data_IF_561295048106
#
_entry.id   IF_561295048106
#
_cell.length_a   1.000
_cell.length_b   1.000
_cell.length_c   1.000
_cell.angle_alpha   90.00
_cell.angle_beta   90.00
_cell.angle_gamma   90.00
#
_symmetry.space_group_name_H-M   'P 1'
#
loop_
_entity.id
_entity.type
_entity.pdbx_description
1 polymer ?
#
# COMPACT_ATOMS: atom_id res chain seq x y z
N UNK A 1 -22.40 18.20 -28.39
CA UNK A 1 -21.61 18.30 -27.14
C UNK A 1 -20.59 18.00 -27.08
N UNK A 2 -19.32 18.61 -27.03
CA UNK A 2 -18.10 18.17 -26.95
C UNK A 2 -17.82 17.13 -25.62
N UNK A 3 -17.36 16.45 -25.46
CA UNK A 3 -17.25 16.01 -24.02
C UNK A 3 -16.22 16.04 -23.74
N UNK A 4 -16.34 17.36 -22.44
CA UNK A 4 -15.29 17.87 -22.26
C UNK A 4 -14.34 16.62 -21.42
N UNK A 5 -12.69 16.53 -22.00
CA UNK A 5 -11.87 15.63 -21.20
C UNK A 5 -12.25 15.77 -19.78
N UNK A 6 -12.27 14.43 -19.28
CA UNK A 6 -12.04 14.29 -17.83
C UNK A 6 -10.76 15.12 -17.22
N UNK A 7 -10.80 15.14 -16.60
CA UNK A 7 -10.11 16.43 -15.50
C UNK A 7 -9.71 15.65 -14.02
N UNK A 8 -8.16 15.60 -13.73
CA UNK A 8 -8.31 15.57 -12.17
C UNK A 8 -7.30 16.38 -11.42
N UNK A 9 -7.83 16.57 -10.10
CA UNK A 9 -7.20 17.75 -9.24
C UNK A 9 -6.33 16.57 -8.29
N UNK A 10 -4.21 16.42 -8.40
CA UNK A 10 -3.65 15.97 -7.86
C UNK A 10 -3.34 17.23 -6.37
N UNK A 11 -4.21 16.45 -5.17
CA UNK A 11 -3.71 17.09 -4.33
C UNK A 11 -2.39 16.48 -3.46
N UNK A 12 -1.16 17.40 -3.38
CA UNK A 12 0.08 16.96 -2.90
C UNK A 12 1.06 16.32 -3.89
N UNK A 13 1.89 17.25 -4.47
CA UNK A 13 3.12 16.79 -5.63
C UNK A 13 4.17 16.72 -4.66
N UNK A 14 4.10 15.75 -3.70
CA UNK A 14 5.10 14.97 -3.61
C UNK A 14 5.61 13.57 -4.86
N UNK A 15 6.72 12.99 -4.39
CA UNK A 15 6.99 12.05 -5.15
C UNK A 15 5.68 11.15 -5.83
N UNK A 16 5.06 10.46 -4.97
CA UNK A 16 4.30 9.41 -5.75
C UNK A 16 2.66 10.62 -6.61
N UNK A 17 2.53 11.74 -5.77
CA UNK A 17 1.80 12.61 -6.84
C UNK A 17 2.68 13.20 -8.11
N UNK A 18 3.73 12.98 -8.14
CA UNK A 18 4.73 13.54 -9.34
C UNK A 18 4.44 12.31 -10.49
N UNK A 19 4.39 11.45 -9.71
CA UNK A 19 4.73 9.81 -10.40
C UNK A 19 2.90 10.11 -11.48
N UNK A 20 1.89 9.89 -10.14
CA UNK A 20 0.64 9.40 -10.87
C UNK A 20 -0.09 10.99 -11.29
N UNK A 21 0.55 12.51 -11.51
CA UNK A 21 -0.06 13.26 -12.24
C UNK A 21 0.63 13.19 -13.77
N UNK A 22 2.00 12.11 -14.28
CA UNK A 22 2.23 12.31 -15.43
C UNK A 22 1.39 10.84 -15.77
N UNK A 23 1.41 9.59 -15.42
CA UNK A 23 0.25 8.91 -15.40
C UNK A 23 -1.16 9.23 -15.81
N UNK A 24 -1.84 10.43 -15.16
CA UNK A 24 -2.99 10.95 -15.44
C UNK A 24 -2.94 11.44 -16.54
N UNK A 25 -1.76 12.04 -16.66
CA UNK A 25 -1.39 12.90 -18.09
C UNK A 25 -1.66 12.41 -19.50
N UNK A 26 -0.50 10.92 -18.98
CA UNK A 26 -0.30 9.97 -20.28
C UNK A 26 -1.38 9.24 -20.84
N UNK A 27 -2.81 8.95 -19.89
CA UNK A 27 -3.58 8.85 -20.07
C UNK A 27 -4.88 9.40 -20.94
N UNK A 28 -4.54 10.84 -21.05
CA UNK A 28 -5.13 11.75 -21.84
C UNK A 28 -5.96 12.34 -20.60
N UNK A 29 -5.78 12.52 -19.22
CA UNK A 29 -6.41 13.07 -18.51
C UNK A 29 -6.19 14.52 -18.56
N UNK A 30 -7.21 15.79 -18.16
CA UNK A 30 -6.32 17.17 -18.03
C UNK A 30 -6.11 17.20 -16.40
N UNK A 31 -4.77 17.49 -16.19
CA UNK A 31 -4.17 17.20 -14.60
C UNK A 31 -3.81 18.69 -14.30
N UNK A 32 -4.53 19.02 -12.91
CA UNK A 32 -3.93 20.38 -12.38
C UNK A 32 -3.56 19.60 -11.07
N UNK A 33 -2.46 20.54 -10.31
CA UNK A 33 -1.90 20.28 -9.05
C UNK A 33 -2.08 21.18 -8.25
N UNK A 34 -2.51 21.12 -6.74
CA UNK A 34 -1.87 21.86 -5.74
C UNK A 34 -1.24 21.01 -4.74
N UNK A 35 -0.58 22.17 -3.74
CA UNK A 35 -0.15 21.53 -2.83
C UNK A 35 0.59 22.94 -1.93
N UNK A 36 0.34 22.81 -0.45
CA UNK A 36 0.67 23.60 0.43
C UNK A 36 2.11 24.60 0.47
N UNK A 37 2.85 23.50 -0.05
CA UNK A 37 4.38 24.22 -0.50
C UNK A 37 4.40 24.83 -1.96
N UNK A 38 4.95 25.81 -1.44
CA UNK A 38 5.22 26.89 -2.46
C UNK A 38 6.56 26.49 -3.66
N UNK A 39 7.72 25.87 -3.34
CA UNK A 39 8.34 25.04 -3.95
C UNK A 39 7.75 23.92 -4.78
N UNK A 40 7.29 23.04 -4.39
CA UNK A 40 6.50 21.88 -5.17
C UNK A 40 5.40 22.35 -6.41
N UNK A 41 4.74 23.41 -5.81
CA UNK A 41 3.88 24.32 -6.83
C UNK A 41 4.84 24.76 -7.92
N UNK A 42 5.80 25.61 -7.45
CA UNK A 42 6.87 25.73 -8.86
C UNK A 42 7.61 24.76 -9.11
N UNK A 43 7.87 23.74 -8.79
CA UNK A 43 7.82 22.36 -9.36
C UNK A 43 7.15 21.95 -10.35
N UNK A 44 5.67 21.57 -9.81
CA UNK A 44 4.85 20.79 -10.78
C UNK A 44 4.40 21.53 -12.10
N UNK A 45 4.43 23.15 -12.13
CA UNK A 45 4.70 24.27 -12.90
C UNK A 45 5.51 23.76 -14.10
N UNK A 46 6.68 23.89 -13.44
CA UNK A 46 8.41 23.84 -14.45
C UNK A 46 8.01 22.38 -14.85
N UNK A 47 7.23 20.74 -14.49
CA UNK A 47 6.30 19.81 -15.31
C UNK A 47 5.85 20.04 -16.13
N UNK A 48 5.29 21.31 -16.52
CA UNK A 48 4.45 21.90 -17.10
C UNK A 48 2.78 20.95 -17.05
N UNK A 49 2.78 21.11 -15.82
CA UNK A 49 0.83 20.85 -15.20
C UNK A 49 0.33 22.34 -15.01
N UNK A 50 -1.07 22.40 -15.25
CA UNK A 50 -1.99 23.78 -14.33
C UNK A 50 -1.59 23.57 -13.12
N UNK A 51 -1.32 24.50 -12.64
CA UNK A 51 -1.31 24.74 -10.74
C UNK A 51 -2.62 25.49 -10.36
N UNK A 52 -3.88 24.60 -9.65
CA UNK A 52 -4.92 25.19 -9.17
C UNK A 52 -4.69 25.54 -7.83
N UNK A 53 -5.11 27.79 -7.40
CA UNK A 53 -4.95 27.78 -6.31
C UNK A 53 -6.58 27.90 -5.70
N UNK A 54 -7.54 27.75 -6.45
CA UNK A 54 -9.06 27.55 -5.93
C UNK A 54 -9.53 26.31 -6.58
N UNK A 55 -9.64 25.29 -5.90
CA UNK A 55 -10.39 24.49 -6.74
C UNK A 55 -11.74 23.86 -6.42
N UNK A 56 -12.31 25.00 -5.93
CA UNK A 56 -13.99 25.31 -5.73
C UNK A 56 -14.24 25.61 -6.80
N UNK A 57 -13.68 26.53 -7.88
CA UNK A 57 -13.78 26.82 -9.12
C UNK A 57 -14.50 26.09 -10.12
N UNK A 58 -13.90 24.86 -10.20
CA UNK A 58 -13.58 23.66 -11.84
C UNK A 58 -14.94 22.87 -10.48
N UNK A 59 -14.79 21.12 -11.50
CA UNK A 59 -15.20 20.55 -11.30
C UNK A 59 -14.55 19.51 -12.15
N UNK A 60 -13.74 18.62 -11.17
CA UNK A 60 -13.46 17.85 -11.40
C UNK A 60 -13.99 16.53 -11.57
N UNK A 61 -13.53 14.95 -12.74
CA UNK A 61 -13.78 14.15 -12.91
C UNK A 61 -13.34 13.26 -11.34
N UNK A 62 -11.87 13.54 -11.03
CA UNK A 62 -11.26 12.81 -10.43
C UNK A 62 -10.65 13.98 -9.44
N UNK A 63 -10.43 13.68 -8.25
CA UNK A 63 -9.61 14.11 -6.91
C UNK A 63 -8.70 13.23 -6.67
N UNK A 64 -7.20 13.46 -6.59
CA UNK A 64 -6.34 12.49 -6.48
C UNK A 64 -5.57 13.11 -4.88
N UNK A 65 -6.14 12.05 -3.98
CA UNK A 65 -5.31 12.90 -2.88
C UNK A 65 -3.52 12.09 -2.78
N UNK A 66 -2.85 12.51 -2.43
CA UNK A 66 -1.67 11.95 -2.68
C UNK A 66 -0.70 12.76 -1.33
N UNK A 67 -1.68 13.21 -0.31
CA UNK A 67 -0.43 13.91 0.73
C UNK A 67 0.25 12.89 1.63
N UNK A 68 0.72 13.24 2.79
CA UNK A 68 1.24 12.36 3.65
C UNK A 68 -0.10 11.63 4.52
N UNK A 69 0.36 9.43 4.52
CA UNK A 69 -0.86 9.25 5.54
C UNK A 69 -1.65 9.83 6.14
N UNK A 70 -1.02 10.20 7.58
CA UNK A 70 -1.47 10.80 8.53
C UNK A 70 -2.23 12.24 8.40
N UNK A 71 -2.76 12.56 6.95
CA UNK A 71 -3.37 13.97 6.73
C UNK A 71 -4.15 13.52 5.30
N UNK A 72 -4.59 12.22 4.90
CA UNK A 72 -5.62 12.17 3.65
C UNK A 72 -7.08 12.74 4.21
N UNK A 73 -7.26 11.84 5.41
CA UNK A 73 -8.76 12.48 5.62
C UNK A 73 -8.77 13.87 6.23
N UNK A 74 -8.10 14.33 6.75
CA UNK A 74 -7.84 15.99 7.31
C UNK A 74 -7.97 16.63 5.56
N UNK A 75 -6.98 16.17 4.39
CA UNK A 75 -7.33 16.65 3.12
C UNK A 75 -8.70 16.65 2.78
N UNK A 76 -9.17 15.40 2.86
CA UNK A 76 -10.50 14.69 2.29
C UNK A 76 -11.64 15.79 2.90
N UNK A 77 -11.72 16.17 4.26
CA UNK A 77 -12.97 16.85 4.45
C UNK A 77 -12.69 18.20 4.47
N UNK A 78 -11.67 18.83 4.17
CA UNK A 78 -11.07 19.71 4.09
C UNK A 78 -11.74 20.28 1.98
N UNK A 79 -11.99 19.24 0.99
CA UNK A 79 -12.28 19.18 0.05
C UNK A 79 -13.91 19.57 0.12
N UNK A 80 -13.99 19.13 0.84
CA UNK A 80 -15.54 18.65 1.40
C UNK A 80 -16.22 20.46 1.67
N UNK A 81 -15.38 20.52 2.97
CA UNK A 81 -15.47 21.98 3.46
C UNK A 81 -15.67 23.03 2.34
N UNK A 82 -14.83 23.10 1.74
CA UNK A 82 -14.43 24.30 0.68
C UNK A 82 -14.92 24.09 -0.64
N UNK A 83 -16.33 23.17 -0.66
CA UNK A 83 -17.27 22.34 -1.81
C UNK A 83 -16.69 22.51 -3.34
N UNK A 84 -15.34 21.72 -2.88
CA UNK A 84 -14.59 21.40 -4.14
C UNK A 84 -15.12 20.39 -4.84
N UNK A 85 -16.05 20.44 -6.53
CA UNK A 85 -16.60 19.58 -7.36
C UNK A 85 -16.13 18.40 -7.67
N UNK A 86 -16.53 17.08 -7.75
CA UNK A 86 -15.60 15.97 -7.85
C UNK A 86 -17.11 14.99 -8.29
N UNK A 87 -16.18 14.20 -9.73
CA UNK A 87 -17.39 12.74 -9.16
C UNK A 87 -16.79 11.87 -8.30
N UNK A 88 -15.56 11.28 -8.70
CA UNK A 88 -14.40 10.68 -7.45
C UNK A 88 -13.65 11.44 -7.23
N UNK A 89 -13.04 10.74 -5.41
CA UNK A 89 -11.90 10.87 -4.97
C UNK A 89 -11.30 9.81 -5.07
N UNK A 90 -9.78 9.93 -5.52
CA UNK A 90 -9.08 9.01 -5.37
C UNK A 90 -7.92 9.06 -3.95
N UNK A 91 -7.75 7.86 -2.42
CA UNK A 91 -7.03 8.34 -1.74
C UNK A 91 -5.75 7.37 -1.51
N UNK A 92 -4.40 7.84 -1.37
CA UNK A 92 -3.27 6.94 -1.21
C UNK A 92 -3.67 5.69 -0.19
N UNK A 93 -3.38 4.52 0.25
CA UNK A 93 -3.09 3.89 1.24
C UNK A 93 -1.73 4.70 2.00
N UNK A 94 -1.94 3.94 3.83
CA UNK A 94 -3.47 3.79 4.45
C UNK A 94 -4.55 4.78 4.43
N UNK A 95 -5.86 3.99 4.43
CA UNK A 95 -6.95 5.37 4.32
C UNK A 95 -7.34 5.76 5.75
N UNK A 96 -6.78 5.96 6.39
CA UNK A 96 -6.30 5.90 8.01
C UNK A 96 -5.59 5.45 8.98
N UNK A 97 -5.06 6.09 10.23
CA UNK A 97 -4.21 5.10 10.71
C UNK A 97 -4.22 5.43 12.62
N UNK A 98 -5.42 5.89 12.65
CA UNK A 98 -5.95 6.61 14.13
C UNK A 98 -7.17 6.35 14.30
N UNK A 99 -7.76 6.28 15.60
CA UNK A 99 -8.80 6.62 15.80
C UNK A 99 -9.78 7.58 15.50
N UNK A 100 -8.91 9.01 15.60
CA UNK A 100 -9.44 10.20 15.32
C UNK A 100 -9.89 10.58 13.49
N UNK A 101 -8.45 9.84 12.79
CA UNK A 101 -8.76 9.80 11.44
C UNK A 101 -10.47 8.67 11.31
N UNK A 102 -9.98 8.05 11.84
CA UNK A 102 -11.11 7.00 11.40
C UNK A 102 -12.82 8.01 12.33
N UNK A 103 -12.57 8.33 13.02
CA UNK A 103 -13.92 9.23 13.41
C UNK A 103 -14.47 10.83 12.59
N UNK A 104 -13.51 11.34 12.05
CA UNK A 104 -13.84 12.13 11.18
C UNK A 104 -14.24 11.46 9.64
N UNK A 105 -13.71 10.43 9.58
CA UNK A 105 -13.92 9.59 8.07
C UNK A 105 -15.55 8.90 8.26
N UNK A 106 -15.75 8.49 9.14
CA UNK A 106 -17.27 8.37 9.65
C UNK A 106 -18.48 10.09 9.59
N UNK A 107 -17.76 10.49 10.50
CA UNK A 107 -18.61 11.89 10.36
C UNK A 107 -19.30 12.49 8.73
N UNK A 108 -17.44 12.19 7.93
CA UNK A 108 -18.12 12.72 6.45
C UNK A 108 -19.44 11.68 5.81
N UNK A 109 -19.18 10.42 6.28
CA UNK A 109 -19.92 9.21 5.26
C UNK A 109 -21.64 9.73 6.13
N UNK A 110 -21.43 10.01 7.51
CA UNK A 110 -22.64 10.17 8.06
C UNK A 110 -23.66 11.25 7.39
N UNK A 111 -22.70 12.45 7.01
CA UNK A 111 -23.37 13.43 6.38
C UNK A 111 -23.44 13.40 5.28
N UNK A 112 -22.88 12.64 4.33
CA UNK A 112 -23.04 12.40 2.91
C UNK A 112 -22.61 10.96 2.52
N UNK A 113 -23.87 9.83 2.64
CA UNK A 113 -24.09 9.05 2.14
C UNK A 113 -23.23 8.47 0.61
N UNK A 114 -23.38 9.22 -0.23
CA UNK A 114 -23.18 9.28 -1.43
C UNK A 114 -21.63 9.14 -1.56
N UNK A 115 -20.84 9.72 -0.82
CA UNK A 115 -19.49 9.30 -0.53
C UNK A 115 -19.04 7.71 -0.53
N UNK A 116 -19.30 6.59 -0.15
CA UNK A 116 -19.31 5.30 0.07
C UNK A 116 -19.25 5.37 -1.92
N UNK A 117 -19.16 5.28 -2.42
CA UNK A 117 -19.32 5.30 -4.01
C UNK A 117 -18.13 6.19 -4.31
N UNK A 118 -18.22 6.99 -4.17
CA UNK A 118 -17.30 7.92 -4.72
C UNK A 118 -16.33 8.46 -4.09
N UNK A 119 -15.60 7.47 -3.17
CA UNK A 119 -14.48 7.09 -2.40
C UNK A 119 -13.52 5.80 -2.71
N UNK A 120 -12.42 5.98 -3.41
CA UNK A 120 -11.85 4.56 -3.60
C UNK A 120 -10.38 4.87 -3.09
N UNK A 121 -9.71 4.17 -2.55
CA UNK A 121 -8.13 3.73 -2.19
C UNK A 121 -7.15 3.00 -3.18
N UNK A 122 -6.24 3.78 -2.94
CA UNK A 122 -5.37 3.75 -4.10
C UNK A 122 -4.64 2.22 -3.65
N UNK A 123 -5.10 1.24 -3.56
CA UNK A 123 -3.84 -0.18 -3.75
C UNK A 123 -4.07 -0.70 -4.49
N UNK A 124 -2.78 -0.41 -5.23
CA UNK A 124 -2.10 -0.90 -6.66
C UNK A 124 -2.26 -2.12 -6.47
N UNK A 125 -1.82 -3.30 -5.85
CA UNK A 125 -1.90 -4.43 -5.66
C UNK A 125 -2.82 -5.58 -5.90
N UNK A 126 -3.73 -4.85 -5.77
CA UNK A 126 -5.07 -5.39 -6.63
C UNK A 126 -4.98 -5.69 -8.45
N UNK A 127 -3.73 -4.77 -8.51
CA UNK A 127 -3.81 -5.21 -9.65
C UNK A 127 -2.45 -5.69 -10.46
N UNK A 128 -1.95 -6.71 -9.53
CA UNK A 128 -0.71 -7.16 -9.99
C UNK A 128 -1.14 -8.59 -10.81
N UNK A 129 -0.54 -8.51 -12.09
CA UNK A 129 -0.70 -9.35 -12.89
C UNK A 129 -0.12 -10.78 -12.78
N UNK A 130 1.06 -10.83 -11.78
CA UNK A 130 2.53 -11.71 -11.55
C UNK A 130 1.27 -12.52 -10.55
N UNK A 131 0.75 -11.96 -9.73
CA UNK A 131 -0.08 -12.09 -8.31
C UNK A 131 -1.30 -13.21 -9.32
N UNK A 132 -2.21 -12.39 -10.10
CA UNK A 132 -3.29 -12.90 -10.21
C UNK A 132 -2.58 -14.45 -11.47
N UNK A 133 -1.78 -14.08 -12.31
CA UNK A 133 -1.05 -15.58 -12.89
C UNK A 133 -0.53 -16.92 -11.83
N UNK A 134 -0.61 -16.05 -10.41
CA UNK A 134 -0.07 -17.40 -9.74
C UNK A 134 -1.46 -17.72 -9.13
N UNK A 135 -2.27 -16.98 -8.59
CA UNK A 135 -3.77 -17.46 -8.23
C UNK A 135 -4.17 -18.44 -9.20
N UNK A 136 -4.17 -17.97 -10.62
CA UNK A 136 -4.92 -19.04 -11.80
C UNK A 136 -3.97 -20.50 -11.15
N UNK A 137 -3.20 -20.69 -11.66
CA UNK A 137 -2.28 -21.76 -11.37
C UNK A 137 -2.32 -22.68 -9.82
N UNK A 138 -2.30 -21.61 -9.07
CA UNK A 138 -2.58 -22.61 -7.58
C UNK A 138 -4.11 -23.16 -7.67
N UNK A 139 -4.91 -23.22 -8.76
CA UNK A 139 -6.30 -23.82 -8.42
C UNK A 139 -6.71 -25.10 -8.12
N UNK A 140 -5.60 -25.93 -8.09
CA UNK A 140 -5.41 -27.21 -7.83
C UNK A 140 -4.58 -27.86 -7.02
N UNK A 141 -3.90 -26.87 -6.39
CA UNK A 141 -3.07 -26.95 -4.98
C UNK A 141 -3.53 -27.35 -4.21
N UNK A 142 -2.54 -28.00 -2.97
CA UNK A 142 -3.01 -27.92 -1.53
C UNK A 142 -1.82 -27.43 -1.13
N UNK A 143 -2.02 -26.12 -0.81
CA UNK A 143 -0.99 -25.00 0.18
C UNK A 143 -1.17 -25.66 1.39
N UNK A 144 0.39 -25.17 1.92
CA UNK A 144 0.70 -25.60 3.35
C UNK A 144 1.25 -24.48 3.85
N UNK A 145 1.95 -23.73 2.96
CA UNK A 145 2.66 -22.43 3.89
C UNK A 145 2.18 -21.30 2.21
N UNK A 146 2.10 -19.99 2.92
CA UNK A 146 1.73 -19.19 2.13
C UNK A 146 3.04 -17.90 3.49
N UNK A 147 4.63 -17.54 2.41
CA UNK A 147 5.20 -16.64 3.08
C UNK A 147 5.39 -15.23 2.10
N UNK A 148 5.02 -14.01 2.74
CA UNK A 148 4.99 -12.86 1.77
C UNK A 148 6.02 -11.91 2.72
N UNK A 149 7.11 -11.33 1.72
CA UNK A 149 8.07 -11.04 2.24
C UNK A 149 7.96 -9.21 1.90
N UNK A 150 7.74 -8.05 2.68
CA UNK A 150 8.40 -7.14 2.04
C UNK A 150 9.52 -6.36 2.75
N UNK A 151 10.23 -6.11 2.71
CA UNK A 151 11.68 -5.60 3.50
C UNK A 151 12.19 -4.42 2.49
N UNK A 152 13.03 -3.39 2.90
CA UNK A 152 13.29 -2.52 2.47
C UNK A 152 14.20 -1.75 3.47
N UNK A 153 15.80 -1.56 3.52
CA UNK A 153 15.90 -0.04 4.34
C UNK A 153 15.52 0.68 3.91
N UNK A 154 14.64 1.52 5.03
CA UNK A 154 14.04 3.08 5.00
C UNK A 154 14.72 4.17 5.91
N UNK A 155 16.09 3.85 6.03
CA UNK A 155 16.62 4.96 7.19
C UNK A 155 16.94 5.89 6.31
N UNK A 156 17.85 5.70 5.06
CA UNK A 156 17.95 7.16 4.01
C UNK A 156 16.59 7.97 3.75
N UNK A 157 14.98 7.47 3.96
CA UNK A 157 13.47 7.56 3.30
C UNK A 157 13.31 8.37 4.42
N UNK A 158 13.48 7.80 5.55
CA UNK A 158 12.76 7.96 6.98
C UNK A 158 13.87 8.96 7.66
N UNK A 159 14.90 10.26 7.17
CA UNK A 159 15.92 10.89 7.07
C UNK A 159 15.52 12.13 6.59
N UNK A 160 14.61 11.34 5.04
CA UNK A 160 14.13 12.91 4.81
C UNK A 160 13.00 13.08 4.91
N UNK A 161 11.93 12.66 5.85
CA UNK A 161 10.65 12.98 6.35
C UNK A 161 9.81 11.88 6.04
N UNK A 162 10.38 10.92 5.26
CA UNK A 162 9.46 9.72 4.25
C UNK A 162 9.25 8.61 4.92
N UNK A 163 8.28 7.53 4.77
CA UNK A 163 7.47 6.18 4.81
C UNK A 163 7.83 5.95 6.37
N UNK A 164 7.46 7.03 7.25
CA UNK A 164 7.45 7.33 9.08
C UNK A 164 5.96 7.32 8.82
N UNK A 165 5.34 6.44 9.56
CA UNK A 165 3.79 6.06 10.37
C UNK A 165 4.21 6.20 11.98
N UNK A 166 3.81 7.47 12.42
CA UNK A 166 3.74 7.60 13.75
C UNK A 166 2.29 7.09 14.70
N UNK A 167 1.60 6.34 13.93
CA UNK A 167 0.44 5.66 14.41
C UNK A 167 0.81 4.36 14.99
N UNK A 168 0.93 3.82 13.74
CA UNK A 168 1.01 2.48 13.61
C UNK A 168 2.48 1.76 13.14
N UNK A 169 3.03 2.68 12.60
CA UNK A 169 4.77 2.45 12.68
C UNK A 169 4.90 1.39 11.41
N UNK A 170 5.44 0.24 11.35
CA UNK A 170 5.96 -0.77 10.11
C UNK A 170 4.76 -1.13 9.86
N UNK A 171 3.51 -1.03 10.76
CA UNK A 171 2.26 -1.71 10.24
C UNK A 171 1.59 -1.32 8.99
N UNK A 172 1.72 0.15 9.17
CA UNK A 172 1.04 1.28 8.35
C UNK A 172 1.73 1.55 6.70
N UNK A 173 3.14 1.03 6.36
CA UNK A 173 4.17 0.93 5.43
C UNK A 173 3.78 -0.21 4.26
N UNK A 174 4.08 -0.94 4.79
CA UNK A 174 4.00 -2.36 3.50
C UNK A 174 2.90 -3.48 3.56
N UNK A 175 2.22 -3.14 4.90
CA UNK A 175 1.34 -4.14 5.35
C UNK A 175 0.05 -4.37 4.52
N UNK A 176 -0.52 -3.17 4.10
CA UNK A 176 -1.79 -2.60 3.09
C UNK A 176 -1.86 -3.57 1.98
N UNK A 177 -0.51 -3.22 1.42
CA UNK A 177 0.11 -4.47 0.28
C UNK A 177 0.03 -6.11 0.17
N UNK A 178 0.32 -6.27 1.11
CA UNK A 178 0.84 -7.84 1.72
C UNK A 178 -1.16 -7.74 1.64
N UNK A 179 -1.93 -7.69 2.52
CA UNK A 179 -3.12 -7.58 2.48
C UNK A 179 -3.70 -7.83 1.37
N UNK A 180 -3.74 -6.85 0.48
CA UNK A 180 -4.56 -6.93 -0.96
C UNK A 180 -3.71 -8.17 -1.37
N UNK A 181 -2.50 -8.20 -1.67
CA UNK A 181 -1.73 -10.07 -2.35
C UNK A 181 -2.75 -11.26 -1.48
N UNK A 182 -3.19 -11.31 -0.24
CA UNK A 182 -3.94 -12.29 0.98
C UNK A 182 -5.07 -12.60 -0.05
N UNK A 183 -5.63 -10.65 -0.26
CA UNK A 183 -7.01 -11.19 -0.31
C UNK A 183 -6.99 -11.75 -2.27
N UNK A 184 -6.48 -11.59 -2.99
CA UNK A 184 -5.96 -11.78 -4.29
C UNK A 184 -5.99 -13.13 -4.13
N UNK A 185 -5.10 -13.76 -3.30
CA UNK A 185 -4.43 -15.39 -3.07
C UNK A 185 -6.08 -15.79 -2.91
N UNK A 186 -7.28 -15.16 -2.49
CA UNK A 186 -8.18 -16.02 -1.91
C UNK A 186 -8.09 -16.32 -0.22
N UNK A 187 -7.37 -15.54 0.13
CA UNK A 187 -6.61 -15.77 1.57
C UNK A 187 -6.87 -14.61 2.52
N UNK A 188 -8.07 -13.89 2.69
CA UNK A 188 -7.73 -12.91 3.49
C UNK A 188 -8.10 -13.10 4.87
N UNK A 189 -7.22 -12.21 5.42
CA UNK A 189 -6.38 -12.20 6.95
C UNK A 189 -7.65 -12.41 8.10
N UNK A 190 -8.96 -12.03 7.60
CA UNK A 190 -9.87 -12.57 8.97
C UNK A 190 -10.53 -13.31 8.82
N UNK A 191 -10.69 -14.15 8.02
CA UNK A 191 -10.38 -15.57 8.18
C UNK A 191 -9.92 -16.60 8.78
N UNK A 192 -9.09 -15.62 9.38
CA UNK A 192 -7.68 -16.56 9.79
C UNK A 192 -7.51 -16.76 10.98
N UNK A 193 -7.18 -17.56 11.58
CA UNK A 193 -6.47 -17.51 13.66
C UNK A 193 -5.13 -17.12 13.55
N UNK A 194 -4.58 -16.06 14.27
CA UNK A 194 -3.65 -15.16 14.50
C UNK A 194 -2.85 -16.11 15.13
N UNK A 195 -2.06 -16.20 14.81
CA UNK A 195 -0.76 -17.03 15.69
C UNK A 195 0.19 -16.47 16.71
N UNK A 196 1.24 -15.25 15.47
CA UNK A 196 1.79 -14.46 16.01
C UNK A 196 1.74 -13.58 15.32
N UNK A 197 2.16 -12.36 16.46
CA UNK A 197 2.55 -11.08 15.85
C UNK A 197 3.42 -9.87 17.01
N UNK A 198 4.62 -10.01 16.05
CA UNK A 198 5.64 -9.27 16.06
C UNK A 198 5.67 -8.44 15.77
N UNK A 199 6.29 -6.89 16.77
CA UNK A 199 6.89 -5.96 16.74
C UNK A 199 8.02 -5.34 16.85
N UNK A 200 8.78 -5.78 15.96
CA UNK A 200 10.86 -5.77 16.43
C UNK A 200 10.74 -4.14 16.52
N UNK A 201 11.61 -3.83 17.26
CA UNK A 201 11.76 -2.39 17.42
C UNK A 201 12.82 -2.15 17.96
N UNK A 202 14.20 -1.43 16.80
CA UNK A 202 15.65 -0.74 17.44
C UNK A 202 15.65 0.04 18.69
N UNK A 203 16.04 -0.63 19.58
CA UNK A 203 16.44 0.56 20.70
C UNK A 203 16.41 1.85 20.85
N UNK A 204 17.28 1.92 19.61
CA UNK A 204 18.09 3.24 19.57
C UNK A 204 17.40 4.24 18.36
N UNK A 205 16.89 3.42 17.51
CA UNK A 205 16.30 4.01 16.85
C UNK A 205 14.43 3.59 16.72
N UNK A 206 13.49 4.82 17.16
CA UNK A 206 12.27 4.14 17.20
C UNK A 206 11.22 3.90 15.52
N UNK A 207 12.33 4.75 14.49
CA UNK A 207 11.78 4.26 13.63
C UNK A 207 12.49 2.74 12.68
N UNK A 208 13.31 2.54 13.33
CA UNK A 208 13.59 1.33 12.81
C UNK A 208 12.85 0.23 13.01
N UNK A 209 11.91 -0.37 12.29
CA UNK A 209 10.88 -1.45 12.60
C UNK A 209 10.79 -2.46 12.03
N UNK A 210 10.20 -3.34 12.23
CA UNK A 210 9.58 -4.77 11.42
C UNK A 210 8.48 -5.62 12.31
N UNK A 211 7.86 -6.03 11.09
CA UNK A 211 6.72 -7.09 11.71
C UNK A 211 7.15 -8.62 11.03
N UNK A 212 6.89 -9.37 11.71
CA UNK A 212 6.49 -10.70 12.05
C UNK A 212 5.12 -11.32 12.43
N UNK A 213 4.52 -11.51 10.92
CA UNK A 213 3.12 -12.20 11.19
C UNK A 213 2.96 -13.42 11.21
N UNK A 214 2.41 -14.39 11.85
CA UNK A 214 1.99 -15.75 11.54
C UNK A 214 0.40 -16.11 11.93
N UNK A 215 -0.05 -16.64 10.50
CA UNK A 215 -1.49 -17.21 10.78
C UNK A 215 -2.26 -18.46 10.16
N UNK A 216 -2.80 -18.82 10.78
CA UNK A 216 -3.37 -20.34 10.36
C UNK A 216 -4.70 -20.06 9.62
N UNK A 217 -4.58 -20.93 8.77
CA UNK A 217 -6.38 -21.25 7.93
C UNK A 217 -7.11 -22.10 8.43
N UNK A 218 -8.23 -22.29 8.46
CA UNK A 218 -8.91 -23.70 8.80
C UNK A 218 -8.60 -25.11 8.25
N UNK A 219 -7.92 -24.90 7.33
CA UNK A 219 -7.10 -26.22 6.39
C UNK A 219 -5.90 -26.41 6.95
N UNK A 220 -5.65 -25.66 7.91
CA UNK A 220 -3.39 -25.63 8.17
C UNK A 220 -2.60 -25.15 6.92
N UNK A 221 -2.91 -24.35 6.22
CA UNK A 221 -2.44 -23.36 5.90
C UNK A 221 -1.44 -22.01 6.70
N UNK A 222 0.10 -22.56 6.86
CA UNK A 222 0.31 -21.71 7.76
C UNK A 222 0.46 -20.03 6.51
N UNK A 223 0.45 -19.19 7.29
CA UNK A 223 0.85 -17.68 6.34
C UNK A 223 1.73 -17.08 7.11
N UNK A 224 2.69 -16.62 6.58
CA UNK A 224 3.44 -15.85 7.18
C UNK A 224 3.83 -14.31 6.74
N UNK A 225 3.95 -12.95 7.22
CA UNK A 225 4.39 -12.15 6.93
C UNK A 225 5.48 -11.63 6.98
N UNK A 226 6.10 -10.98 6.62
CA UNK A 226 7.41 -10.42 7.11
C UNK A 226 7.66 -8.60 6.75
N UNK A 227 7.78 -7.67 7.27
CA UNK A 227 8.23 -6.62 6.84
C UNK A 227 9.35 -5.58 7.60
N UNK A 228 10.46 -5.53 7.25
CA UNK A 228 11.06 -5.05 7.67
C UNK A 228 11.99 -3.52 6.94
N UNK A 229 11.83 -2.53 7.51
CA UNK A 229 11.71 -0.95 7.46
C UNK A 229 13.42 -0.41 7.65
N UNK A 230 13.89 -0.74 8.12
CA UNK A 230 15.18 0.37 8.75
C UNK A 230 16.56 -1.36 8.45
N UNK A 231 17.57 -1.19 9.10
CA UNK A 231 18.99 -2.04 8.60
C UNK A 231 18.63 -3.69 9.26
N UNK A 232 17.76 -4.10 9.76
CA UNK A 232 17.63 -5.41 10.39
C UNK A 232 16.73 -6.14 9.88
N UNK A 233 16.89 -7.50 10.04
CA UNK A 233 15.35 -8.29 10.14
C UNK A 233 15.67 -9.62 10.99
N UNK A 234 15.15 -10.61 11.13
CA UNK A 234 14.98 -11.33 12.34
C UNK A 234 14.56 -12.34 11.60
N UNK A 235 15.25 -13.33 11.69
CA UNK A 235 14.49 -14.80 10.76
C UNK A 235 13.57 -15.47 11.84
N UNK A 236 12.92 -16.30 11.55
CA UNK A 236 11.82 -17.52 11.75
C UNK A 236 12.69 -18.19 13.37
N UNK A 237 14.12 -18.50 13.20
CA UNK A 237 14.75 -18.98 14.20
C UNK A 237 15.18 -17.94 15.36
N UNK A 238 14.51 -16.77 14.94
CA UNK A 238 15.09 -15.97 15.74
C UNK A 238 16.55 -14.98 15.63
N UNK A 239 17.25 -15.23 14.76
CA UNK A 239 18.72 -14.91 14.47
C UNK A 239 18.21 -13.38 13.57
N UNK A 240 19.43 -12.19 13.89
CA UNK A 240 19.08 -10.93 13.82
C UNK A 240 20.38 -10.63 12.59
N UNK A 241 20.01 -10.11 11.21
CA UNK A 241 21.10 -9.99 10.32
C UNK A 241 20.44 -8.68 9.82
N UNK A 242 21.42 -8.04 8.88
CA UNK A 242 21.23 -6.84 7.74
C UNK A 242 20.15 -7.00 6.81
N UNK A 243 19.44 -6.00 6.91
CA UNK A 243 18.36 -5.38 5.79
C UNK A 243 19.23 -4.90 4.71
N UNK A 244 20.13 -5.36 4.12
CA UNK A 244 20.81 -4.68 2.77
C UNK A 244 20.08 -4.45 1.45
N UNK A 245 19.07 -5.11 1.28
CA UNK A 245 18.22 -5.85 0.15
C UNK A 245 17.15 -5.65 0.11
N UNK A 246 16.68 -5.35 -1.47
CA UNK A 246 14.99 -4.87 -1.13
C UNK A 246 14.55 -6.54 -1.54
N UNK A 247 13.84 -7.27 -0.59
CA UNK A 247 13.32 -8.16 -0.68
C UNK A 247 11.84 -7.94 -0.78
N UNK A 248 11.18 -8.33 -1.81
CA UNK A 248 9.65 -7.79 -2.14
C UNK A 248 9.13 -9.30 -2.83
N UNK A 249 9.01 -10.38 -2.33
CA UNK A 249 8.68 -11.67 -2.65
C UNK A 249 7.89 -12.52 -1.88
N UNK A 250 7.21 -13.51 -2.42
CA UNK A 250 6.23 -14.26 -2.22
C UNK A 250 6.38 -15.77 -2.49
N UNK A 251 6.09 -16.59 -1.10
CA UNK A 251 6.87 -17.95 -1.77
C UNK A 251 5.54 -18.82 -1.20
N UNK A 252 5.20 -19.75 -2.39
CA UNK A 252 3.96 -20.92 -1.50
C UNK A 252 4.46 -22.45 -1.80
N UNK A 253 4.48 -22.66 -0.75
CA UNK A 253 4.58 -24.21 -0.42
C UNK A 253 4.22 -24.99 -0.34
N UNK A 254 3.55 -26.42 -0.75
CA UNK A 254 3.04 -27.47 -1.05
C UNK A 254 3.37 -28.65 -0.54
N UNK A 255 2.91 -29.66 -0.86
CA UNK A 255 3.51 -30.92 -1.07
C UNK A 255 4.73 -31.32 -1.82
N UNK A 256 4.75 -30.93 -2.96
CA UNK A 256 5.85 -31.56 -4.03
C UNK A 256 5.93 -30.03 -5.04
N UNK A 257 5.74 -28.99 -4.56
CA UNK A 257 5.73 -27.85 -5.17
C UNK A 257 6.53 -26.90 -4.60
N UNK A 258 7.04 -25.90 -4.58
CA UNK A 258 7.76 -24.22 -4.26
C UNK A 258 7.26 -23.65 -5.53
N UNK A 259 6.76 -22.62 -5.28
CA UNK A 259 6.45 -21.12 -6.19
C UNK A 259 6.92 -19.99 -5.45
N UNK A 260 7.40 -19.40 -6.26
CA UNK A 260 8.05 -18.05 -5.99
C UNK A 260 7.87 -17.14 -6.95
N UNK A 261 7.60 -15.64 -6.45
CA UNK A 261 7.43 -14.42 -6.68
C UNK A 261 8.25 -13.36 -6.51
N UNK A 262 9.03 -12.76 -7.28
CA UNK A 262 9.74 -11.44 -7.43
C UNK A 262 9.09 -10.63 -8.00
N UNK A 263 8.63 -9.98 -6.88
CA UNK A 263 7.90 -8.58 -7.73
C UNK A 263 8.62 -7.18 -7.59
N UNK A 264 7.99 -5.84 -7.96
CA UNK A 264 8.89 -4.75 -8.48
C UNK A 264 9.12 -4.44 -7.11
N UNK A 265 10.22 -3.56 -6.86
CA UNK A 265 11.38 -3.43 -7.67
C UNK A 265 12.60 -5.33 -7.93
N UNK A 266 12.39 -6.01 -8.62
CA UNK A 266 13.13 -6.91 -9.50
C UNK A 266 14.70 -6.23 -9.04
N UNK A 267 15.58 -7.30 -8.39
CA UNK A 267 16.57 -7.12 -7.69
C UNK A 267 17.65 -7.43 -9.20
N UNK A 268 16.88 -7.71 -10.51
CA UNK A 268 17.98 -7.96 -11.44
C UNK A 268 17.31 -7.79 -12.95
N UNK A 269 16.29 -7.28 -12.68
CA UNK A 269 15.47 -6.68 -13.99
C UNK A 269 15.23 -5.11 -13.51
N UNK A 270 14.43 -4.60 -15.10
CA UNK A 270 14.59 -2.90 -14.76
C UNK A 270 13.38 -3.02 -13.97
N UNK A 271 12.57 -1.56 -13.77
CA UNK A 271 11.08 -1.36 -12.70
C UNK A 271 10.52 -1.63 -13.90
N UNK A 272 9.41 -2.39 -13.07
CA UNK A 272 7.82 -2.40 -13.56
C UNK A 272 7.91 -4.26 -13.99
N UNK A 273 9.21 -5.05 -13.60
CA UNK A 273 9.29 -6.21 -14.14
C UNK A 273 9.25 -6.89 -12.90
N UNK A 274 8.21 -8.20 -12.92
CA UNK A 274 7.65 -8.93 -11.90
C UNK A 274 8.37 -10.67 -12.37
N UNK A 275 8.76 -11.51 -11.55
CA UNK A 275 9.16 -13.04 -11.92
C UNK A 275 7.93 -13.67 -11.19
N UNK A 276 7.99 -14.79 -11.59
CA UNK A 276 6.84 -15.82 -11.01
C UNK A 276 7.63 -16.85 -11.60
N UNK A 277 8.28 -17.86 -10.76
CA UNK A 277 8.84 -19.21 -10.87
C UNK A 277 7.99 -20.22 -10.00
N UNK A 278 8.16 -21.32 -10.76
CA UNK A 278 7.04 -21.93 -11.03
C UNK A 278 8.11 -23.51 -11.42
N UNK A 279 8.74 -24.27 -9.64
CA UNK A 279 9.51 -24.89 -10.25
C UNK A 279 10.75 -24.97 -11.14
N UNK A 280 10.97 -25.49 -12.52
CA UNK A 280 12.25 -24.89 -13.15
C UNK A 280 11.53 -23.92 -14.31
N UNK A 281 10.42 -23.94 -14.45
CA UNK A 281 9.83 -22.59 -14.92
C UNK A 281 10.10 -21.15 -14.30
N UNK A 282 10.25 -20.16 -15.46
CA UNK A 282 10.48 -18.89 -15.04
C UNK A 282 9.52 -17.94 -15.84
N UNK A 283 8.73 -16.75 -15.59
CA UNK A 283 8.37 -15.99 -16.40
C UNK A 283 8.32 -14.47 -16.00
N UNK A 284 9.26 -13.41 -16.66
CA UNK A 284 8.70 -12.46 -16.56
C UNK A 284 7.75 -11.75 -16.67
N UNK A 285 7.17 -10.91 -16.38
CA UNK A 285 5.64 -9.94 -16.39
C UNK A 285 6.16 -8.73 -16.19
N UNK A 286 5.94 -7.57 -17.07
CA UNK A 286 5.76 -6.22 -16.97
C UNK A 286 4.65 -6.12 -15.82
N UNK A 287 4.20 -5.45 -14.81
CA UNK A 287 3.18 -5.63 -13.81
C UNK A 287 3.50 -3.75 -13.34
N UNK A 288 3.17 -3.16 -14.03
CA UNK A 288 2.95 -2.16 -14.34
C UNK A 288 1.71 -1.39 -12.95
N UNK A 289 1.54 -1.88 -12.01
CA UNK A 289 0.28 -1.95 -11.25
C UNK A 289 -0.29 -0.67 -11.08
N UNK A 290 0.48 0.47 -10.62
CA UNK A 290 -0.13 2.00 -10.34
C UNK A 290 -0.52 2.37 -11.32
N UNK A 291 0.21 2.32 -13.18
CA UNK A 291 -0.51 2.73 -14.26
C UNK A 291 -2.16 1.95 -14.65
N UNK A 292 -2.13 0.54 -14.48
CA UNK A 292 -2.90 -0.08 -14.60
C UNK A 292 -4.10 0.13 -13.91
N UNK A 293 -3.81 0.57 -12.44
CA UNK A 293 -4.99 0.96 -11.37
C UNK A 293 -5.64 2.30 -11.80
N UNK A 294 -4.80 3.38 -12.09
CA UNK A 294 -5.64 4.90 -12.83
C UNK A 294 -6.11 4.76 -13.87
N UNK A 295 -5.29 3.60 -14.74
CA UNK A 295 -6.43 3.21 -16.24
C UNK A 295 -7.70 2.40 -16.03
N UNK A 296 -8.22 1.88 -15.23
CA UNK A 296 -9.30 0.89 -14.19
C UNK A 296 -9.98 1.98 -13.76
N UNK A 297 -9.56 2.56 -13.17
CA UNK A 297 -10.25 3.71 -12.24
C UNK A 297 -11.08 4.90 -13.34
N UNK A 298 -10.20 5.30 -14.15
CA UNK A 298 -10.78 6.25 -15.32
C UNK A 298 -11.92 5.17 -15.79
N UNK A 299 -11.39 4.19 -16.43
CA UNK A 299 -12.71 3.14 -17.45
C UNK A 299 -13.85 2.75 -16.09
N UNK A 300 -13.97 2.99 -14.88
CA UNK A 300 -14.88 2.74 -13.94
C UNK A 300 -15.06 0.55 -13.94
N UNK A 301 -13.43 0.53 -13.74
CA UNK A 301 -13.78 -0.61 -13.61
C UNK A 301 -12.74 -0.93 -12.20
N UNK A 302 -13.67 -0.37 -10.87
CA UNK A 302 -12.33 -0.28 -9.65
C UNK A 302 -12.69 -1.96 -9.16
N UNK A 303 -11.26 -2.10 -8.71
CA UNK A 303 -11.08 -3.33 -7.81
C UNK A 303 -12.22 -3.26 -6.63
N UNK A 304 -12.27 -4.28 -6.39
CA UNK A 304 -13.46 -4.72 -5.51
C UNK A 304 -12.49 -4.31 -3.62
N UNK A 305 -11.53 -4.61 -3.75
CA UNK A 305 -10.60 -3.96 -2.44
C UNK A 305 -10.31 -2.92 -2.25
N UNK A 306 -10.44 -1.83 -3.46
CA UNK A 306 -9.81 -0.54 -3.69
C UNK A 306 -11.52 -0.09 -3.01
N UNK A 307 -12.52 -0.54 -3.25
CA UNK A 307 -13.80 0.38 -2.38
C UNK A 307 -13.50 0.45 -1.31
N UNK A 308 -14.61 1.49 -0.46
CA UNK A 308 -14.15 2.33 0.52
C UNK A 308 -14.45 1.19 1.86
N UNK A 309 -15.25 0.04 1.59
CA UNK A 309 -15.98 -0.47 3.10
C UNK A 309 -14.44 -1.58 3.46
N UNK A 310 -13.79 -2.10 2.25
CA UNK A 310 -13.16 -2.84 2.39
C UNK A 310 -11.77 -2.09 2.74
N UNK A 311 -11.15 -1.14 1.86
CA UNK A 311 -10.38 -0.05 2.68
C UNK A 311 -10.57 0.05 4.17
N UNK A 312 -11.60 0.42 4.43
CA UNK A 312 -11.76 0.35 6.22
C UNK A 312 -11.78 -1.09 6.90
N UNK A 313 -11.95 -1.64 6.54
CA UNK A 313 -11.63 -3.04 6.82
C UNK A 313 -10.09 -3.45 7.14
N UNK A 314 -8.98 -3.15 5.91
CA UNK A 314 -7.87 -3.39 5.93
C UNK A 314 -7.05 -1.88 7.09
N UNK A 315 -8.06 -0.79 7.13
CA UNK A 315 -6.99 -0.27 7.92
C UNK A 315 -7.29 0.01 9.69
N UNK A 316 -8.59 -1.13 10.27
CA UNK A 316 -9.25 -1.77 11.13
C UNK A 316 -8.11 -2.60 11.60
N UNK A 317 -7.81 -3.31 10.53
CA UNK A 317 -6.88 -4.70 10.80
C UNK A 317 -5.58 -4.35 11.06
N UNK A 318 -5.00 -3.59 10.59
CA UNK A 318 -3.90 -2.58 10.79
C UNK A 318 -3.47 -2.22 12.08
N UNK A 319 -4.53 -1.34 12.58
CA UNK A 319 -4.32 -0.73 13.71
C UNK A 319 -4.69 -2.13 14.69
N UNK A 320 -5.61 -3.05 14.51
CA UNK A 320 -6.19 -3.88 15.62
C UNK A 320 -4.64 -4.74 15.76
N UNK A 321 -3.73 -5.13 14.65
CA UNK A 321 -2.00 -5.88 14.94
C UNK A 321 -1.61 -5.11 15.56
N UNK A 322 -1.25 -3.61 14.99
CA UNK A 322 -0.66 -2.61 16.40
C UNK A 322 -0.93 -3.09 17.38
N UNK A 323 -2.00 -2.50 18.20
CA UNK A 323 -2.35 -2.74 19.64
C UNK A 323 -2.48 -4.02 19.99
N UNK A 324 -2.23 -5.37 19.25
CA UNK A 324 -2.22 -6.60 19.88
C UNK A 324 -0.87 -7.16 19.44
N UNK A 325 0.35 -6.35 19.15
CA UNK A 325 2.01 -6.98 18.82
C UNK A 325 2.71 -7.55 20.61
N UNK A 326 3.15 -8.30 19.99
CA UNK A 326 4.30 -8.30 20.83
C UNK A 326 5.26 -7.34 20.97
N UNK A 327 5.64 -6.57 21.26
CA UNK A 327 7.10 -6.00 21.05
C UNK A 327 8.67 -6.17 22.03
N UNK A 328 9.40 -6.44 20.61
CA UNK A 328 10.37 -6.80 20.81
C UNK A 328 11.69 -5.35 20.73
N UNK A 329 12.23 -5.18 21.41
CA UNK A 329 12.98 -4.50 21.42
C UNK A 329 14.26 -5.05 21.38
N UNK A 330 15.24 -4.64 19.89
CA UNK A 330 17.10 -5.11 19.41
C UNK A 330 18.04 -4.16 19.41
N UNK A 331 18.71 -4.48 19.53
CA UNK A 331 19.93 -3.77 19.34
C UNK A 331 20.95 -3.85 18.04
N UNK A 332 21.98 -2.95 17.66
CA UNK A 332 22.25 -3.49 17.05
C UNK A 332 23.70 -4.65 16.69
N UNK A 333 23.82 -4.92 18.18
CA UNK A 333 24.83 -5.57 18.40
C UNK A 333 24.12 -7.28 18.63
N UNK A 334 22.92 -7.39 18.68
CA UNK A 334 22.36 -8.38 18.84
C UNK A 334 22.65 -9.63 17.93
N UNK A 335 22.53 -10.65 17.88
CA UNK A 335 23.10 -11.90 16.70
C UNK A 335 21.44 -12.97 17.15
N UNK A 336 20.87 -12.86 18.44
CA UNK A 336 19.66 -13.34 18.21
C UNK A 336 18.76 -12.66 19.14
N UNK A 337 16.90 -13.06 18.59
CA UNK A 337 16.04 -12.28 19.84
C UNK A 337 15.37 -13.32 20.66
N UNK A 338 14.90 -13.47 21.86
CA UNK A 338 13.88 -14.23 22.79
C UNK A 338 12.57 -13.80 22.37
N UNK A 339 11.80 -14.42 21.41
CA UNK A 339 10.41 -14.39 21.59
C UNK A 339 9.94 -15.51 22.47
N UNK A 340 9.52 -14.76 23.72
CA UNK A 340 8.97 -15.30 24.72
C UNK A 340 7.32 -14.69 24.75
#
# INVERSE_FOLDING_TARGET
MHQLNPSVLIMGYGKIGKIKAKIWKQCGINVFVTDVTKTRLESAQADGFRIEKSPSNISYSFVDICTPSNTHIEVLRRIISDDVRFDRVIIEKPLFNNAYEKHILYELLDNDNSLHERIIVNEQYYRSKVIKCLQERLSKEKIKRVKITMSKDRNADNKSGRFIDNDIGAYGIELPHILAILDILDKPVNLMALVKNILYIDSDDKNNQGIYIEYVTKNDTTVVINSFLGDFKVSPENEVSDNCFIDRSLVIEGENFNHRVIMDPHPSNERLYAELKFGEESMLIHDDMLRENIFSIINNNIAEGCKLEYAIQQSKQAILLFNNANIIHIKKEDNYVYNY
#
